data_IF_402587554923
#
_entry.id   IF_402587554923
#
_cell.length_a   1.000
_cell.length_b   1.000
_cell.length_c   1.000
_cell.angle_alpha   90.00
_cell.angle_beta   90.00
_cell.angle_gamma   90.00
#
_symmetry.space_group_name_H-M   'P 1'
#
loop_
_entity.id
_entity.type
_entity.pdbx_description
1 polymer ?
#
# COMPACT_ATOMS: atom_id res chain seq x y z
N UNK A 1 -8.87 13.85 28.64
CA UNK A 1 -9.20 14.69 27.74
C UNK A 1 -10.19 13.97 26.95
N UNK A 2 -11.30 15.21 27.14
CA UNK A 2 -12.91 14.28 26.48
C UNK A 2 -12.93 14.90 25.30
N UNK A 3 -12.89 14.36 23.87
CA UNK A 3 -13.10 14.78 22.63
C UNK A 3 -15.01 15.17 22.52
N UNK A 4 -14.98 16.29 22.66
CA UNK A 4 -16.52 16.56 22.35
C UNK A 4 -16.74 16.04 20.83
N UNK A 5 -17.25 15.45 20.78
CA UNK A 5 -17.89 14.92 19.31
C UNK A 5 -19.13 16.45 18.57
N UNK A 6 -18.78 16.73 17.99
CA UNK A 6 -19.85 17.83 17.53
C UNK A 6 -20.89 17.04 16.89
N UNK A 7 -22.33 17.51 17.32
CA UNK A 7 -23.38 16.78 16.82
C UNK A 7 -23.38 17.75 15.76
N UNK A 8 -23.23 17.41 14.42
CA UNK A 8 -24.06 17.36 13.41
C UNK A 8 -25.08 17.36 12.30
N UNK A 9 -25.94 18.22 12.82
CA UNK A 9 -27.57 18.70 12.45
C UNK A 9 -28.02 18.41 11.05
N UNK A 10 -27.87 17.26 10.62
CA UNK A 10 -28.02 16.78 8.95
C UNK A 10 -29.62 18.00 8.90
N UNK A 11 -29.75 18.56 8.07
CA UNK A 11 -30.87 19.32 7.87
C UNK A 11 -31.57 18.23 7.07
N UNK A 12 -32.50 18.12 7.01
CA UNK A 12 -33.95 17.35 6.59
C UNK A 12 -33.72 17.85 4.82
N UNK A 13 -33.85 17.20 3.95
CA UNK A 13 -33.51 17.58 2.67
C UNK A 13 -31.87 17.16 1.72
N UNK A 14 -31.52 16.59 2.41
CA UNK A 14 -30.31 15.67 1.65
C UNK A 14 -30.27 14.14 1.20
N UNK A 15 -31.50 14.32 -0.23
CA UNK A 15 -31.74 12.87 -0.67
C UNK A 15 -30.18 12.29 -0.86
N UNK A 16 -29.72 11.17 -0.47
CA UNK A 16 -28.24 10.29 -0.01
C UNK A 16 -28.71 9.81 -1.38
N UNK A 17 -27.72 10.68 -2.50
CA UNK A 17 -27.82 9.70 -3.45
C UNK A 17 -27.10 8.64 -3.58
N UNK A 18 -27.17 7.53 -4.80
CA UNK A 18 -26.60 5.94 -4.55
C UNK A 18 -25.17 6.15 -3.86
N UNK A 19 -24.22 7.13 -4.50
CA UNK A 19 -22.60 6.88 -3.63
C UNK A 19 -22.41 6.25 -2.31
N UNK A 20 -23.44 6.46 -1.50
CA UNK A 20 -23.13 6.05 0.41
C UNK A 20 -23.57 4.85 0.26
N UNK A 21 -24.03 3.93 -0.83
CA UNK A 21 -24.43 2.39 -0.88
C UNK A 21 -22.66 2.00 -0.70
N UNK A 22 -22.01 2.83 -1.17
CA UNK A 22 -20.53 2.17 -1.62
C UNK A 22 -19.59 2.70 -0.33
N UNK A 23 -20.00 3.43 0.83
CA UNK A 23 -19.30 3.78 1.74
C UNK A 23 -19.23 2.37 2.95
N UNK A 24 -20.10 1.25 3.11
CA UNK A 24 -20.28 0.47 3.85
C UNK A 24 -19.29 -1.03 3.09
N UNK A 25 -17.92 -0.42 2.26
CA UNK A 25 -17.32 -0.76 1.30
C UNK A 25 -15.94 -0.78 2.09
N UNK A 26 -15.70 -0.25 2.73
CA UNK A 26 -14.59 0.60 3.33
C UNK A 26 -13.93 0.13 3.94
N UNK A 27 -14.15 -1.23 5.03
CA UNK A 27 -13.82 -1.98 5.77
C UNK A 27 -13.89 -3.22 5.19
N UNK A 28 -12.67 -3.49 4.87
CA UNK A 28 -12.11 -4.76 4.86
C UNK A 28 -11.17 -5.55 5.68
N UNK A 29 -11.17 -6.92 6.43
CA UNK A 29 -10.35 -7.17 7.07
C UNK A 29 -9.64 -8.26 6.45
N UNK A 30 -8.31 -8.51 6.04
CA UNK A 30 -7.33 -9.34 5.52
C UNK A 30 -6.69 -9.60 5.92
N UNK A 31 -6.79 -11.24 6.05
CA UNK A 31 -5.60 -12.33 6.70
C UNK A 31 -4.41 -11.71 5.86
N UNK A 32 -3.10 -11.38 6.05
CA UNK A 32 -2.16 -11.13 5.26
C UNK A 32 -1.57 -12.31 5.44
N UNK A 33 -1.05 -13.52 5.86
CA UNK A 33 -0.53 -14.33 5.75
C UNK A 33 -1.51 -15.35 4.62
N UNK A 34 -3.11 -15.18 4.00
CA UNK A 34 -3.03 -16.45 3.37
C UNK A 34 -2.34 -15.53 1.79
N UNK A 35 -2.48 -14.25 1.45
CA UNK A 35 -1.62 -13.72 1.00
C UNK A 35 0.14 -14.02 0.31
N UNK A 36 0.16 -14.25 -1.16
CA UNK A 36 0.99 -14.86 -1.53
C UNK A 36 2.15 -13.72 -1.53
N UNK A 37 3.50 -13.99 -1.22
CA UNK A 37 4.71 -13.23 -1.45
C UNK A 37 5.18 -13.57 -3.09
N UNK A 38 4.94 -12.29 -3.98
CA UNK A 38 5.50 -12.21 -5.20
C UNK A 38 6.68 -11.58 -5.19
N UNK A 39 8.04 -12.38 -5.49
CA UNK A 39 9.07 -11.86 -6.12
C UNK A 39 9.43 -10.60 -7.24
N UNK A 40 9.57 -9.61 -6.76
CA UNK A 40 9.51 -8.05 -7.65
C UNK A 40 11.03 -7.79 -8.10
N UNK A 41 12.04 -8.29 -7.15
CA UNK A 41 13.66 -7.96 -7.32
C UNK A 41 14.26 -9.43 -6.58
N UNK A 42 15.37 -9.57 -6.93
CA UNK A 42 16.27 -10.67 -6.29
C UNK A 42 15.83 -10.24 -5.09
N UNK A 43 15.37 -11.65 -4.31
CA UNK A 43 15.57 -11.61 -2.92
C UNK A 43 14.37 -10.56 -2.11
N UNK A 44 13.50 -10.05 -3.10
CA UNK A 44 12.76 -8.93 -2.47
C UNK A 44 11.49 -9.33 -2.88
N UNK A 45 10.08 -8.81 -1.65
CA UNK A 45 8.93 -9.70 -2.34
C UNK A 45 7.96 -8.49 -1.75
N UNK A 46 6.70 -8.41 -2.61
CA UNK A 46 5.82 -7.69 -2.42
C UNK A 46 4.44 -8.58 -2.49
N UNK A 47 3.48 -8.74 -1.07
CA UNK A 47 2.23 -8.75 -1.10
C UNK A 47 1.52 -7.76 -1.66
N UNK A 48 0.21 -7.61 -2.20
CA UNK A 48 -0.51 -6.83 -2.32
C UNK A 48 -1.77 -6.66 -1.12
N UNK A 49 -1.74 -6.14 -0.12
CA UNK A 49 -3.04 -5.82 0.88
C UNK A 49 -4.38 -5.61 0.41
N UNK A 50 -4.43 -4.15 -0.24
CA UNK A 50 -5.54 -3.60 -1.13
C UNK A 50 -4.67 -2.45 -2.27
N UNK A 51 -5.28 -2.55 -2.86
CA UNK A 51 -4.84 -1.71 -4.20
C UNK A 51 -6.67 -0.88 -4.29
N UNK A 52 -6.01 0.37 -4.07
CA UNK A 52 -7.27 1.45 -4.27
C UNK A 52 -7.06 2.40 -5.73
N UNK A 53 -7.61 1.71 -6.84
CA UNK A 53 -7.09 2.28 -8.55
C UNK A 53 -7.39 3.60 -8.31
N UNK A 54 -8.94 4.10 -7.93
CA UNK A 54 -9.27 5.57 -8.24
C UNK A 54 -8.73 6.52 -7.52
N UNK A 55 -7.65 6.19 -5.94
CA UNK A 55 -7.25 7.10 -5.43
C UNK A 55 -6.01 6.66 -5.61
N UNK A 56 -5.14 6.13 -6.35
CA UNK A 56 -3.46 5.03 -6.40
C UNK A 56 -3.23 4.91 -5.45
N UNK A 57 -3.97 4.59 -4.21
CA UNK A 57 -3.63 4.25 -2.74
C UNK A 57 -3.47 2.75 -2.71
N UNK A 58 -1.96 2.11 -2.41
CA UNK A 58 -1.94 0.31 -1.99
C UNK A 58 -1.66 0.70 -0.37
N UNK A 59 -1.72 -0.31 -0.18
CA UNK A 59 -1.00 -0.90 0.88
C UNK A 59 -0.85 -2.39 0.83
N UNK A 60 0.77 -2.72 1.36
CA UNK A 60 1.25 -3.66 1.20
C UNK A 60 1.67 -4.46 2.04
N UNK A 61 2.76 -5.10 2.02
CA UNK A 61 3.49 -5.82 2.92
C UNK A 61 5.05 -6.19 1.74
N UNK A 62 6.32 -5.89 2.60
CA UNK A 62 7.52 -6.05 1.75
C UNK A 62 8.17 -6.59 2.80
N UNK A 63 8.88 -7.86 2.11
CA UNK A 63 10.23 -8.66 2.27
C UNK A 63 11.73 -8.16 1.68
N UNK A 64 12.29 -8.74 2.29
CA UNK A 64 13.47 -8.97 1.67
C UNK A 64 14.69 -9.88 2.85
N UNK A 65 14.06 -11.10 1.96
CA UNK A 65 15.59 -12.43 2.02
C UNK A 65 17.07 -12.09 3.16
N UNK A 66 16.92 -12.87 3.53
CA UNK A 66 18.74 -12.13 4.61
C UNK A 66 19.55 -12.99 3.25
N UNK A 67 20.62 -11.56 3.02
CA UNK A 67 21.34 -11.94 1.90
C UNK A 67 20.95 -11.03 0.60
N UNK A 68 19.65 -10.83 0.43
CA UNK A 68 19.18 -10.55 -0.93
C UNK A 68 20.10 -9.20 -0.96
N UNK A 69 20.42 -8.90 -2.63
CA UNK A 69 21.01 -7.42 -2.89
C UNK A 69 19.97 -6.09 -2.53
N UNK A 70 20.82 -5.30 -3.06
CA UNK A 70 19.74 -4.00 -2.31
C UNK A 70 18.73 -4.23 -3.44
N UNK A 71 17.57 -3.38 -2.69
CA UNK A 71 16.12 -3.05 -3.93
C UNK A 71 16.92 -1.96 -4.85
N UNK A 72 16.06 -1.96 -5.79
CA UNK A 72 16.56 -1.23 -6.73
C UNK A 72 16.42 0.66 -6.67
N UNK A 73 17.48 1.41 -6.80
CA UNK A 73 17.46 2.45 -6.52
C UNK A 73 16.11 3.06 -7.27
N UNK A 74 15.53 4.22 -6.31
CA UNK A 74 14.39 5.49 -6.89
C UNK A 74 14.10 6.13 -6.34
N UNK A 75 13.55 6.87 -7.19
CA UNK A 75 12.48 8.09 -6.64
C UNK A 75 11.30 7.53 -6.15
N UNK A 76 10.88 8.30 -4.90
CA UNK A 76 9.45 7.88 -4.60
C UNK A 76 8.53 9.43 -5.50
N UNK A 77 7.51 8.93 -6.69
CA UNK A 77 6.68 9.84 -6.94
C UNK A 77 5.71 9.88 -6.09
N UNK A 78 5.19 8.65 -5.28
CA UNK A 78 4.50 8.40 -4.22
C UNK A 78 4.61 8.93 -2.88
N UNK A 79 4.22 9.03 -1.59
CA UNK A 79 4.34 9.28 -0.61
C UNK A 79 4.04 7.84 -0.02
N UNK A 80 5.43 7.09 0.73
CA UNK A 80 5.57 5.92 1.22
C UNK A 80 5.07 6.03 2.89
N UNK A 81 4.52 5.05 3.33
CA UNK A 81 4.23 5.21 4.82
C UNK A 81 4.74 3.42 5.39
N UNK A 82 5.31 3.68 6.06
CA UNK A 82 5.92 1.99 6.82
C UNK A 82 5.78 1.49 7.88
N UNK A 83 5.63 0.81 8.74
CA UNK A 83 6.35 0.13 9.71
C UNK A 83 7.22 -1.01 9.82
N UNK A 84 7.91 -1.14 10.38
CA UNK A 84 8.75 -2.29 10.11
C UNK A 84 8.50 -3.24 11.20
N UNK A 85 7.85 -4.63 10.81
CA UNK A 85 7.84 -6.12 11.63
C UNK A 85 8.65 -6.90 11.85
N UNK A 86 9.39 -7.04 11.21
CA UNK A 86 10.64 -8.06 11.44
C UNK A 86 12.42 -7.37 11.16
N UNK A 87 13.10 -7.62 11.64
CA UNK A 87 14.36 -7.44 11.42
C UNK A 87 15.11 -5.48 11.46
N UNK A 88 15.46 -5.27 10.35
CA UNK A 88 15.43 -3.78 9.97
C UNK A 88 15.97 -3.37 8.17
N UNK A 89 16.09 -2.24 8.00
CA UNK A 89 16.43 -1.83 6.64
C UNK A 89 17.16 -0.54 6.61
N UNK A 90 18.00 -0.17 5.85
CA UNK A 90 18.62 0.99 6.13
C UNK A 90 18.03 1.67 4.46
N UNK A 91 19.22 2.66 4.33
CA UNK A 91 19.34 3.89 2.36
C UNK A 91 20.85 3.55 2.84
N UNK A 92 21.32 3.21 0.96
CA UNK A 92 22.73 3.31 0.85
C UNK A 92 23.03 5.25 1.21
N UNK A 93 22.65 6.06 1.24
CA UNK A 93 22.31 7.11 0.85
C UNK A 93 22.61 7.77 2.24
N UNK A 94 22.19 6.58 2.86
CA UNK A 94 22.85 7.11 5.16
C UNK A 94 22.79 6.47 5.55
N UNK A 95 22.58 6.73 7.03
CA UNK A 95 23.51 5.78 7.98
C UNK A 95 22.50 5.53 9.24
N UNK A 96 21.12 5.88 8.29
CA UNK A 96 19.85 5.71 9.70
C UNK A 96 19.51 4.52 9.12
N UNK A 97 18.97 3.37 10.50
CA UNK A 97 18.67 2.08 10.10
C UNK A 97 17.16 2.30 10.92
N UNK A 98 16.36 1.42 10.14
CA UNK A 98 14.91 1.79 10.79
C UNK A 98 14.71 0.32 11.07
N UNK A 99 14.54 0.41 12.42
CA UNK A 99 14.58 -0.92 12.99
C UNK A 99 13.23 -1.66 13.23
N UNK A 100 12.82 -3.11 13.81
CA UNK A 100 11.22 -3.34 13.91
C UNK A 100 10.55 -2.67 14.85
N UNK A 101 9.37 -2.34 14.99
CA UNK A 101 8.58 -1.54 15.28
C UNK A 101 8.80 0.18 15.35
N UNK A 102 9.82 0.76 14.53
CA UNK A 102 9.81 2.08 13.66
C UNK A 102 8.71 1.98 12.04
N UNK A 103 8.68 3.21 12.53
CA UNK A 103 7.67 3.94 11.59
C UNK A 103 8.54 4.90 10.54
N UNK A 104 8.53 4.39 9.44
CA UNK A 104 9.27 5.64 7.80
C UNK A 104 8.28 6.10 6.79
N UNK A 105 8.62 7.06 6.88
CA UNK A 105 7.87 8.34 6.29
C UNK A 105 9.22 8.97 4.88
N UNK A 106 8.87 8.11 3.36
CA UNK A 106 9.44 9.11 2.43
C UNK A 106 8.80 8.96 1.40
N UNK A 107 8.71 10.66 1.51
CA UNK A 107 8.26 11.60 0.66
C UNK A 107 8.30 11.69 -0.64
N UNK A 108 7.63 12.38 -1.62
CA UNK A 108 7.55 12.31 -3.01
C UNK A 108 8.80 13.22 -3.16
N UNK A 109 9.56 12.68 -4.13
CA UNK A 109 10.84 13.10 -4.81
C UNK A 109 12.14 12.90 -3.49
N UNK A 110 11.96 11.98 -3.03
CA UNK A 110 13.03 10.88 -2.09
C UNK A 110 13.72 10.09 -3.38
N UNK A 111 15.23 10.24 -3.29
CA UNK A 111 15.78 9.52 -3.70
C UNK A 111 16.87 8.47 -2.91
N UNK A 112 16.66 6.73 -3.46
CA UNK A 112 17.61 5.82 -2.09
C UNK A 112 17.43 5.34 -3.08
N UNK A 113 18.44 3.65 -2.02
CA UNK A 113 18.87 2.85 -2.56
C UNK A 113 18.46 1.51 -1.10
N UNK A 114 17.35 0.84 -0.63
CA UNK A 114 16.93 0.78 0.46
C UNK A 114 17.76 -0.97 0.68
N UNK A 115 18.54 -1.11 1.44
CA UNK A 115 19.00 -2.33 1.53
C UNK A 115 18.60 -3.02 3.00
N UNK A 116 19.12 -4.39 3.24
CA UNK A 116 18.99 -5.29 4.40
C UNK A 116 20.34 -6.28 4.40
N UNK A 117 20.97 -5.73 5.81
CA UNK A 117 22.10 -6.50 6.10
C UNK A 117 21.81 -7.13 7.12
N UNK A 118 20.43 -7.50 7.83
CA UNK A 118 20.01 -8.18 9.05
C UNK A 118 19.71 -9.93 8.44
N UNK A 119 21.10 -10.48 9.60
CA UNK A 119 20.64 -12.10 8.85
C UNK A 119 19.91 -12.56 9.57
N UNK A 120 18.00 -11.87 9.70
CA UNK A 120 16.84 -12.20 9.68
C UNK A 120 16.20 -11.63 8.38
N UNK A 121 16.75 -11.16 7.86
CA UNK A 121 15.74 -10.32 6.73
C UNK A 121 14.99 -9.40 7.04
N UNK A 122 14.48 -8.82 6.39
CA UNK A 122 13.29 -7.91 6.64
C UNK A 122 11.76 -7.48 6.77
N UNK A 123 11.11 -7.22 7.22
CA UNK A 123 9.58 -7.20 7.11
C UNK A 123 8.80 -5.38 7.37
N UNK A 124 8.50 -5.21 6.44
CA UNK A 124 7.45 -4.15 6.61
C UNK A 124 5.90 -4.32 6.06
N UNK A 125 5.41 -3.26 6.94
CA UNK A 125 3.91 -2.98 6.22
C UNK A 125 3.96 -1.69 5.57
N UNK A 126 3.15 -1.36 4.95
CA UNK A 126 3.04 -0.01 4.31
C UNK A 126 1.85 0.27 3.26
N UNK A 127 1.68 2.00 3.19
CA UNK A 127 1.05 2.53 2.31
C UNK A 127 1.73 3.37 1.41
N UNK A 128 1.59 3.04 -0.10
CA UNK A 128 1.94 3.94 -1.12
C UNK A 128 0.52 4.62 -1.07
N UNK A 129 0.48 6.23 -1.17
CA UNK A 129 -0.02 7.46 -2.00
C UNK A 129 0.55 8.36 -3.09
N UNK A 130 -0.28 8.37 -3.68
CA UNK A 130 0.27 8.92 -5.20
C UNK A 130 -0.88 9.87 -5.94
N UNK A 131 -0.45 11.12 -6.44
CA UNK A 131 -1.36 11.72 -6.86
C UNK A 131 -1.77 11.05 -8.50
N UNK A 132 -1.15 9.85 -8.59
CA UNK A 132 -0.55 9.10 -10.55
C UNK A 132 -0.38 7.71 -10.09
N UNK A 133 -0.95 7.33 -11.30
CA UNK A 133 -1.28 5.85 -11.01
C UNK A 133 1.02 5.30 -11.08
N UNK A 134 1.77 5.87 -11.00
CA UNK A 134 3.09 5.82 -10.75
C UNK A 134 3.26 6.48 -9.67
N UNK A 135 4.04 5.06 -8.74
CA UNK A 135 4.67 4.73 -7.33
C UNK A 135 6.11 5.12 -7.03
N UNK A 136 6.96 4.65 -7.88
CA UNK A 136 8.04 4.69 -8.00
C UNK A 136 8.49 4.66 -9.28
N UNK A 137 10.04 5.36 -9.49
CA UNK A 137 10.71 5.39 -10.96
C UNK A 137 12.30 4.81 -10.59
N UNK A 138 12.34 3.72 -10.86
CA UNK A 138 13.80 2.65 -11.13
C UNK A 138 14.77 3.47 -11.62
N UNK A 139 16.15 3.12 -10.96
CA UNK A 139 17.04 3.79 -11.57
C UNK A 139 17.91 2.80 -11.98
N UNK A 140 19.19 2.67 -12.79
CA UNK A 140 19.94 1.42 -13.56
C UNK A 140 20.86 1.52 -12.36
N UNK A 141 21.35 3.00 -11.66
CA UNK A 141 22.26 2.99 -10.76
C UNK A 141 21.63 3.48 -9.40
N UNK A 142 22.85 3.44 -8.34
CA UNK A 142 22.22 4.23 -6.97
C UNK A 142 22.42 6.38 -7.32
N UNK A 143 21.97 6.38 -8.49
CA UNK A 143 22.29 8.15 -8.64
C UNK A 143 21.23 8.27 -9.65
N UNK A 144 20.74 9.69 -9.34
CA UNK A 144 19.48 9.94 -9.41
C UNK A 144 19.15 10.98 -10.65
N UNK A 145 20.92 11.22 -11.56
CA UNK A 145 21.01 11.08 -13.11
C UNK A 145 21.20 10.38 -13.96
N UNK A 146 21.13 8.79 -13.31
CA UNK A 146 21.35 7.67 -13.84
C UNK A 146 20.16 7.16 -14.77
N UNK A 147 20.20 6.29 -15.86
CA UNK A 147 19.41 6.10 -16.68
C UNK A 147 18.32 5.62 -16.06
N UNK A 148 16.78 5.88 -16.15
CA UNK A 148 15.66 5.08 -15.83
C UNK A 148 15.44 3.68 -16.32
N UNK A 149 16.01 2.98 -15.36
CA UNK A 149 15.35 1.29 -15.53
C UNK A 149 14.15 0.65 -15.65
N UNK A 150 12.49 1.57 -14.98
CA UNK A 150 11.62 1.56 -15.99
C UNK A 150 10.51 2.40 -14.17
N UNK A 151 9.21 2.32 -14.46
CA UNK A 151 8.23 2.71 -13.44
C UNK A 151 7.88 1.08 -12.39
N UNK A 152 7.52 1.78 -11.56
CA UNK A 152 6.55 0.73 -10.85
C UNK A 152 5.08 1.66 -10.32
N UNK A 153 4.60 0.99 -11.00
CA UNK A 153 2.92 1.42 -10.99
C UNK A 153 1.96 0.73 -9.64
N UNK A 154 1.08 1.40 -9.80
CA UNK A 154 -0.69 0.96 -9.48
C UNK A 154 -1.07 -0.37 -9.97
N UNK A 155 -0.42 -0.51 -11.23
CA UNK A 155 -0.90 -1.84 -11.93
C UNK A 155 0.04 -2.77 -11.87
N UNK A 156 1.26 -2.67 -11.30
CA UNK A 156 2.53 -3.42 -10.79
C UNK A 156 1.30 -4.29 -10.14
N UNK A 157 0.93 -3.78 -8.91
CA UNK A 157 0.58 -3.93 -7.83
C UNK A 157 -0.68 -5.02 -8.28
N UNK A 158 -1.57 -4.49 -9.02
CA UNK A 158 -2.74 -5.27 -9.92
C UNK A 158 -2.04 -6.68 -10.26
N UNK A 159 -1.02 -6.97 -11.12
CA UNK A 159 -0.92 -8.23 -11.53
C UNK A 159 -0.40 -8.73 -10.23
N UNK A 160 0.44 -8.57 -9.01
CA UNK A 160 0.64 -9.13 -7.78
C UNK A 160 -0.25 -9.44 -7.23
N UNK A 161 -1.61 -9.35 -7.35
CA UNK A 161 -2.77 -9.21 -6.17
C UNK A 161 -3.41 -10.47 -6.55
N UNK A 162 -3.52 -11.07 -5.26
CA UNK A 162 -4.26 -12.27 -5.29
C UNK A 162 -5.55 -12.44 -5.31
N UNK A 163 -6.23 -13.76 -5.53
CA UNK A 163 -7.40 -13.37 -5.52
C UNK A 163 -8.36 -12.65 -4.14
N UNK A 164 -7.56 -12.96 -2.54
CA UNK A 164 -7.87 -12.56 -1.56
C UNK A 164 -7.60 -10.77 -1.40
N UNK A 165 -6.52 -9.84 -2.55
CA UNK A 165 -6.10 -9.20 -2.49
C UNK A 165 -7.76 -7.54 -2.14
N UNK A 166 -8.06 -7.32 -2.04
CA UNK A 166 -8.89 -6.28 -1.43
C UNK A 166 -8.76 -4.65 -2.88
N UNK A 167 -9.73 -5.18 -3.86
CA UNK A 167 -8.98 -3.80 -4.46
C UNK A 167 -10.56 -3.77 -5.49
N UNK A 168 -10.21 -2.43 -5.75
CA UNK A 168 -11.35 -1.46 -5.63
C UNK A 168 -11.19 -0.87 -7.04
N UNK A 169 -11.34 -1.05 -8.39
CA UNK A 169 -11.40 -0.75 -9.74
C UNK A 169 -12.00 0.40 -9.87
N UNK A 170 -11.52 1.15 -10.92
CA UNK A 170 -11.55 2.51 -11.44
C UNK A 170 -13.16 2.49 -11.40
N UNK A 171 -14.01 1.65 -11.78
CA UNK A 171 -15.55 1.57 -12.06
C UNK A 171 -15.44 1.53 -10.71
N UNK A 172 -15.14 1.40 -9.84
CA UNK A 172 -16.13 1.44 -8.85
C UNK A 172 -16.53 -0.22 -8.30
N UNK A 173 -15.87 -1.26 -8.69
CA UNK A 173 -15.85 -2.67 -9.18
C UNK A 173 -14.98 -3.07 -7.56
N UNK A 174 -15.66 -3.57 -6.37
CA UNK A 174 -14.38 -4.30 -5.45
C UNK A 174 -14.50 -5.79 -5.80
N UNK A 175 -13.16 -6.32 -5.72
CA UNK A 175 -12.64 -7.84 -5.74
C UNK A 175 -12.05 -8.33 -4.63
N UNK A 176 -12.38 -9.66 -4.32
CA UNK A 176 -11.07 -9.78 -3.21
C UNK A 176 -11.25 -9.77 -1.59
N UNK A 177 -12.54 -9.78 -1.43
CA UNK A 177 -13.14 -9.44 0.02
C UNK A 177 -14.15 -10.80 -0.11
N UNK A 178 -13.23 -12.26 0.44
CA UNK A 178 -13.55 -13.28 0.96
C UNK A 178 -14.51 -12.90 2.46
N UNK A 179 -14.49 -11.99 3.28
CA UNK A 179 -14.68 -11.59 4.11
C UNK A 179 -15.98 -11.32 4.22
N UNK A 180 -16.03 -9.91 3.57
CA UNK A 180 -17.26 -9.55 3.48
C UNK A 180 -18.53 -9.52 2.76
N UNK A 181 -19.11 -10.94 3.42
CA UNK A 181 -20.62 -10.85 2.83
C UNK A 181 -21.90 -10.22 3.72
N UNK A 182 -21.65 -8.96 3.35
CA UNK A 182 -22.77 -7.97 3.55
C UNK A 182 -23.74 -8.09 2.68
N UNK A 183 -24.65 -9.01 2.45
CA UNK A 183 -26.23 -9.00 1.30
C UNK A 183 -26.86 -7.76 1.71
N UNK A 184 -26.90 -6.96 1.29
CA UNK A 184 -27.38 -5.72 1.50
C UNK A 184 -28.71 -5.64 0.83
N UNK A 185 -29.33 -6.94 -0.09
CA UNK A 185 -30.63 -7.19 -0.68
C UNK A 185 -31.63 -7.12 0.26
N UNK A 186 -31.36 -6.98 1.97
CA UNK A 186 -32.30 -7.36 2.50
C UNK A 186 -32.19 -6.52 4.02
N UNK A 187 -31.85 -5.22 3.44
CA UNK A 187 -32.11 -4.06 4.41
C UNK A 187 -32.53 -2.58 4.33
N UNK A 188 -33.28 -2.51 3.10
CA UNK A 188 -33.86 -1.31 2.54
C UNK A 188 -35.02 -1.37 2.16
N UNK A 189 -36.23 -1.74 3.07
CA UNK A 189 -37.72 -1.59 2.55
C UNK A 189 -37.61 0.15 2.68
N UNK A 190 -38.33 1.13 1.32
CA UNK A 190 -38.57 1.91 1.52
C UNK A 190 -39.90 2.08 2.55
N UNK A 191 -39.79 2.74 3.25
CA UNK A 191 -40.93 3.03 3.99
C UNK A 191 -41.00 4.98 3.80
#
# INVERSE_FOLDING_TARGET
MVLYGRNISLEKGMTMGSGFAQLDRITADIQANDLEWVEVAEGSYFKALTVHVPTNTVAYAFRMDPGAPDFPSHFHICRAMSFTTKGWFGYREGTNRVDNGMFSYEAPGSFHTPFSDCPEGFEARGIFESDSEVLLQNHVEPNPNSEILGLFTVQDFLDIASPETHVVHANGRVTGDPHFKYDFSEGFESS
#
